data_IF_281711739875
#
_entry.id   IF_281711739875
#
_cell.length_a   1.000
_cell.length_b   1.000
_cell.length_c   1.000
_cell.angle_alpha   90.00
_cell.angle_beta   90.00
_cell.angle_gamma   90.00
#
_symmetry.space_group_name_H-M   'P 1'
#
loop_
_entity.id
_entity.type
_entity.pdbx_description
1 polymer ?
#
# COMPACT_ATOMS: atom_id res chain seq x y z
N UNK A 1 -28.82 15.23 -5.42
CA UNK A 1 -29.20 14.44 -6.58
C UNK A 1 -28.73 13.37 -6.65
N UNK A 2 -27.43 13.35 -6.80
CA UNK A 2 -26.22 12.80 -6.36
C UNK A 2 -26.22 11.43 -6.03
N UNK A 3 -26.79 10.81 -5.03
CA UNK A 3 -27.44 9.31 -4.38
C UNK A 3 -28.01 8.64 -5.62
N UNK A 4 -29.05 9.39 -6.24
CA UNK A 4 -29.39 8.70 -7.60
C UNK A 4 -29.20 8.84 -9.47
N UNK A 5 -28.25 9.47 -9.05
CA UNK A 5 -26.86 9.60 -10.38
C UNK A 5 -25.60 8.81 -10.00
N UNK A 6 -25.29 8.17 -8.86
CA UNK A 6 -24.10 7.61 -8.50
C UNK A 6 -24.36 6.34 -9.28
N UNK A 7 -23.00 6.00 -10.19
CA UNK A 7 -23.11 4.33 -10.33
C UNK A 7 -21.01 3.81 -10.32
N UNK A 8 -21.72 2.62 -9.69
CA UNK A 8 -19.83 2.23 -9.90
C UNK A 8 -19.53 1.84 -11.22
N UNK A 9 -18.03 2.41 -11.18
CA UNK A 9 -17.33 2.53 -12.36
C UNK A 9 -16.11 1.34 -12.46
N UNK A 10 -16.20 0.17 -13.23
CA UNK A 10 -15.82 -0.80 -13.72
C UNK A 10 -14.38 0.25 -14.41
N UNK A 11 -13.07 -0.46 -13.98
CA UNK A 11 -12.00 -0.21 -14.61
C UNK A 11 -10.84 -1.08 -14.23
N UNK A 12 -10.03 -1.09 -15.66
CA UNK A 12 -8.98 -2.15 -15.75
C UNK A 12 -8.10 -1.74 -14.79
N UNK A 13 -7.24 -2.95 -14.13
CA UNK A 13 -6.27 -2.76 -13.15
C UNK A 13 -5.11 -2.14 -13.33
N UNK A 14 -4.47 -1.92 -12.76
CA UNK A 14 -2.86 -1.76 -12.92
C UNK A 14 -2.08 -3.20 -12.82
N UNK A 15 -1.63 -3.18 -13.99
CA UNK A 15 -0.88 -4.40 -14.60
C UNK A 15 0.88 -4.11 -14.33
N UNK A 16 1.29 -4.44 -13.63
CA UNK A 16 2.39 -4.75 -13.37
C UNK A 16 4.05 -6.16 -12.94
N UNK A 17 4.84 -6.08 -13.80
CA UNK A 17 5.89 -6.92 -13.73
C UNK A 17 6.62 -7.16 -12.58
N UNK A 18 6.99 -8.31 -12.13
CA UNK A 18 7.65 -8.16 -10.73
C UNK A 18 8.20 -10.02 -10.34
N UNK A 19 9.43 -10.10 -10.66
CA UNK A 19 10.39 -11.35 -10.86
C UNK A 19 10.05 -12.40 -11.30
N UNK A 20 9.39 -12.05 -12.75
CA UNK A 20 8.16 -13.77 -12.98
C UNK A 20 6.68 -13.07 -12.64
N UNK A 21 6.13 -12.95 -11.83
CA UNK A 21 4.94 -12.36 -11.66
C UNK A 21 4.31 -11.42 -12.15
N UNK A 22 2.68 -11.22 -12.61
CA UNK A 22 2.18 -10.28 -13.10
C UNK A 22 1.29 -9.91 -11.44
N UNK A 23 1.26 -8.89 -11.64
CA UNK A 23 0.86 -7.76 -10.19
C UNK A 23 -0.70 -7.34 -11.41
N UNK A 24 -1.72 -7.61 -10.48
CA UNK A 24 -2.88 -6.87 -10.87
C UNK A 24 -3.30 -6.15 -9.50
N UNK A 25 -3.73 -5.17 -9.33
CA UNK A 25 -4.03 -4.10 -8.14
C UNK A 25 -5.02 -2.79 -9.25
N UNK A 26 -5.31 -2.13 -7.80
CA UNK A 26 -6.42 -1.17 -7.95
C UNK A 26 -5.60 0.32 -8.74
N UNK A 27 -6.54 0.64 -9.66
CA UNK A 27 -6.71 2.08 -10.26
C UNK A 27 -6.78 3.00 -9.83
N UNK A 28 -6.14 4.03 -9.59
CA UNK A 28 -6.93 5.57 -9.69
C UNK A 28 -8.65 5.80 -10.06
N UNK A 29 -9.43 5.81 -9.03
CA UNK A 29 -8.33 7.31 -8.35
C UNK A 29 -8.30 6.34 -6.72
N UNK A 30 -8.09 4.89 -6.59
CA UNK A 30 -6.60 4.17 -6.15
C UNK A 30 -5.52 5.03 -6.17
N UNK A 31 -4.78 5.14 -4.70
CA UNK A 31 -3.51 5.28 -5.37
C UNK A 31 -2.06 3.88 -5.11
N UNK A 32 -3.33 2.99 -4.31
CA UNK A 32 -2.44 1.68 -4.06
C UNK A 32 -2.11 0.91 -5.49
N UNK A 33 -1.92 0.64 -6.45
CA UNK A 33 -1.71 -0.40 -7.48
C UNK A 33 -0.38 0.83 -7.96
N UNK A 34 -0.29 1.72 -7.97
CA UNK A 34 0.41 2.83 -9.14
C UNK A 34 1.90 2.90 -7.86
N UNK A 35 1.56 3.14 -6.55
CA UNK A 35 2.45 3.37 -5.87
C UNK A 35 3.05 1.94 -5.46
N UNK A 36 2.18 1.14 -5.03
CA UNK A 36 2.90 -0.45 -5.00
C UNK A 36 4.04 -0.85 -6.35
N UNK A 37 3.52 -0.66 -7.82
CA UNK A 37 4.32 -1.00 -8.91
C UNK A 37 5.29 0.21 -8.56
N UNK A 38 5.57 1.22 -8.76
CA UNK A 38 6.84 1.93 -8.08
C UNK A 38 7.84 1.52 -7.59
N UNK A 39 7.51 0.61 -5.77
CA UNK A 39 8.35 0.31 -4.85
C UNK A 39 8.71 -0.89 -5.75
N UNK A 40 7.49 -1.74 -6.08
CA UNK A 40 8.51 -3.09 -6.75
C UNK A 40 9.33 -2.92 -7.88
N UNK A 41 9.47 -1.84 -8.84
CA UNK A 41 10.10 -1.44 -9.92
C UNK A 41 11.71 -1.41 -9.94
N UNK A 42 11.37 -0.93 -8.40
CA UNK A 42 13.00 0.00 -7.49
C UNK A 42 13.14 -1.13 -6.74
N UNK A 43 12.44 -2.01 -6.39
CA UNK A 43 13.39 -3.02 -5.48
C UNK A 43 13.63 -4.05 -6.19
N UNK A 44 13.24 -4.41 -7.80
CA UNK A 44 13.54 -5.54 -8.59
C UNK A 44 14.94 -5.63 -8.82
N UNK A 45 15.57 -4.35 -8.91
CA UNK A 45 16.94 -4.60 -9.31
C UNK A 45 17.94 -4.63 -7.89
N UNK A 46 17.29 -4.86 -6.88
CA UNK A 46 18.12 -5.53 -5.49
C UNK A 46 17.98 -7.09 -5.11
N UNK A 47 18.64 -7.95 -4.88
CA UNK A 47 18.55 -9.22 -4.21
C UNK A 47 18.53 -8.82 -2.77
N UNK A 48 16.93 -8.83 -2.41
CA UNK A 48 16.43 -8.64 -0.92
C UNK A 48 16.53 -9.89 -0.27
N UNK A 49 16.49 -10.85 -0.99
CA UNK A 49 17.32 -12.30 0.11
C UNK A 49 18.55 -12.45 0.32
N UNK A 50 19.43 -11.22 -0.11
CA UNK A 50 20.83 -11.81 0.49
C UNK A 50 21.09 -10.70 1.31
N UNK A 51 20.43 -9.48 1.13
CA UNK A 51 20.37 -8.26 1.79
C UNK A 51 20.01 -9.15 3.52
N UNK A 52 19.11 -10.42 3.61
CA UNK A 52 18.39 -10.62 4.53
C UNK A 52 17.21 -9.81 5.22
N UNK A 53 16.51 -10.66 5.47
CA UNK A 53 14.40 -10.40 5.70
C UNK A 53 14.44 -9.52 7.20
N UNK A 54 14.33 -8.28 7.18
CA UNK A 54 14.64 -7.19 8.00
C UNK A 54 15.44 -7.05 8.64
N UNK A 55 16.98 -7.44 7.98
CA UNK A 55 18.19 -6.41 8.22
C UNK A 55 18.19 -4.97 8.24
N UNK A 56 19.54 -4.28 8.56
CA UNK A 56 19.26 -3.05 8.25
C UNK A 56 19.19 -2.43 6.63
N UNK A 57 19.69 -3.35 5.78
CA UNK A 57 20.27 -3.36 4.85
C UNK A 57 18.60 -3.36 4.09
N UNK A 58 17.45 -4.63 3.74
CA UNK A 58 16.49 -4.70 3.13
C UNK A 58 15.70 -3.63 3.74
N UNK A 59 15.55 -3.13 5.51
CA UNK A 59 14.92 -2.02 5.70
C UNK A 59 14.95 -0.99 5.26
N UNK A 60 16.31 -0.45 4.85
CA UNK A 60 16.91 1.05 4.37
C UNK A 60 16.54 0.95 3.04
N UNK A 61 16.71 -0.04 2.12
CA UNK A 61 16.22 0.18 0.32
C UNK A 61 15.08 0.24 0.31
N UNK A 62 14.19 -0.96 1.19
CA UNK A 62 12.05 -0.82 1.19
C UNK A 62 11.89 1.09 1.80
N UNK A 63 12.53 1.08 2.64
CA UNK A 63 12.24 2.73 3.00
C UNK A 63 12.98 3.68 2.17
N UNK A 64 13.45 3.75 1.35
CA UNK A 64 13.84 4.27 0.46
C UNK A 64 13.34 4.15 -0.85
N UNK A 65 12.75 2.84 -1.23
CA UNK A 65 11.50 2.55 -2.13
C UNK A 65 10.43 3.26 -2.12
N UNK A 66 10.15 3.40 -0.52
CA UNK A 66 8.53 3.90 0.03
C UNK A 66 8.82 5.40 0.14
N UNK A 67 9.77 5.52 0.55
CA UNK A 67 10.06 7.17 0.28
C UNK A 67 10.07 8.10 -0.79
N UNK A 68 10.12 7.38 -2.15
CA UNK A 68 10.11 7.71 -3.42
C UNK A 68 8.49 7.64 -4.10
N UNK A 69 8.23 6.34 -3.60
CA UNK A 69 6.93 6.05 -4.81
C UNK A 69 5.50 7.07 -3.79
N UNK A 70 5.75 7.28 -2.10
CA UNK A 70 5.02 8.05 -1.48
C UNK A 70 4.98 9.87 -2.08
N UNK A 71 6.39 9.80 -2.54
CA UNK A 71 6.43 11.53 -3.27
C UNK A 71 5.35 11.58 -4.75
N UNK A 72 5.70 10.65 -5.31
CA UNK A 72 5.14 10.35 -6.49
C UNK A 72 3.80 10.34 -6.33
N UNK A 73 3.03 9.37 -5.19
CA UNK A 73 1.98 9.27 -5.05
C UNK A 73 1.28 10.73 -4.19
N UNK A 74 2.12 11.72 -3.81
CA UNK A 74 1.48 12.76 -3.53
C UNK A 74 1.70 13.80 -4.65
N UNK A 75 2.62 14.34 -5.13
CA UNK A 75 2.55 14.63 -6.60
C UNK A 75 1.46 14.59 -7.52
N UNK A 76 1.43 13.45 -7.97
CA UNK A 76 0.87 13.25 -9.22
C UNK A 76 -0.62 12.17 -9.07
N UNK A 77 -1.03 12.05 -8.31
CA UNK A 77 -2.04 10.80 -8.22
C UNK A 77 -3.23 11.29 -7.48
N UNK A 78 -4.62 11.34 -8.05
CA UNK A 78 -5.67 11.72 -7.85
C UNK A 78 -7.19 11.07 -8.75
N UNK A 79 -8.04 11.35 -8.53
CA UNK A 79 -9.29 10.71 -9.84
C UNK A 79 -8.91 10.89 -11.22
N UNK A 80 -8.54 10.06 -11.98
CA UNK A 80 -8.34 9.90 -13.71
C UNK A 80 -9.59 11.08 -14.40
N UNK A 81 -10.70 10.68 -13.70
CA UNK A 81 -11.71 11.49 -14.57
C UNK A 81 -11.82 13.98 -14.19
N UNK A 82 -10.70 13.18 -13.29
CA UNK A 82 -10.30 15.24 -13.45
C UNK A 82 -9.11 15.25 -12.95
N UNK A 83 -8.55 14.31 -13.76
CA UNK A 83 -6.46 14.34 -13.64
C UNK A 83 -6.58 13.65 -14.91
N UNK A 84 -6.27 14.01 -16.15
CA UNK A 84 -6.10 13.75 -17.42
C UNK A 84 -4.85 13.93 -17.66
N UNK A 85 -3.75 14.76 -17.15
CA UNK A 85 -2.53 14.57 -17.63
C UNK A 85 -1.45 13.66 -16.73
N UNK A 86 -2.48 12.82 -16.22
CA UNK A 86 -1.73 11.84 -15.07
C UNK A 86 -0.67 11.35 -15.49
N UNK A 87 0.42 10.95 -15.46
CA UNK A 87 1.63 10.90 -15.99
C UNK A 87 2.17 9.31 -15.93
N UNK A 88 0.66 8.06 -16.15
CA UNK A 88 0.54 6.74 -15.96
C UNK A 88 1.92 6.31 -16.35
N UNK A 89 1.94 6.15 -17.50
CA UNK A 89 2.93 5.37 -18.67
C UNK A 89 4.49 5.79 -17.98
N UNK A 90 4.79 6.93 -17.19
CA UNK A 90 6.09 7.29 -16.91
C UNK A 90 6.21 6.20 -15.20
N UNK A 91 4.98 6.36 -14.33
CA UNK A 91 5.14 6.37 -13.57
C UNK A 91 5.20 4.37 -13.29
N UNK A 92 4.57 3.80 -14.27
CA UNK A 92 4.96 1.98 -14.17
C UNK A 92 5.72 1.74 -15.08
N UNK A 93 6.47 2.79 -15.47
CA UNK A 93 8.03 2.16 -16.45
C UNK A 93 9.24 1.97 -15.93
N UNK A 94 10.03 0.98 -15.69
CA UNK A 94 10.76 0.33 -15.30
C UNK A 94 12.32 1.44 -15.50
N UNK A 95 12.59 2.17 -16.61
CA UNK A 95 13.72 3.06 -16.45
C UNK A 95 12.97 4.23 -15.35
N UNK A 96 12.00 4.73 -15.52
CA UNK A 96 12.03 5.26 -14.25
C UNK A 96 11.97 4.96 -12.61
N UNK A 97 12.12 3.57 -12.67
CA UNK A 97 11.91 3.10 -11.15
C UNK A 97 13.72 2.87 -11.23
N UNK A 98 14.20 2.64 -12.18
CA UNK A 98 15.95 2.38 -12.46
C UNK A 98 16.38 3.68 -12.12
N UNK A 99 15.91 4.97 -12.72
CA UNK A 99 16.53 6.32 -12.42
C UNK A 99 16.17 7.06 -11.01
N UNK A 100 15.33 6.72 -10.17
CA UNK A 100 14.47 6.78 -8.47
C UNK A 100 15.78 5.88 -8.27
N UNK A 101 15.87 4.36 -8.24
CA UNK A 101 17.18 3.37 -7.90
C UNK A 101 18.60 3.89 -7.63
N UNK A 102 18.85 4.73 -9.06
CA UNK A 102 20.08 5.30 -8.77
C UNK A 102 20.26 6.31 -8.15
N UNK A 103 19.05 7.26 -7.08
CA UNK A 103 19.18 8.03 -6.31
C UNK A 103 19.29 7.29 -4.69
N UNK A 104 19.29 5.95 -4.28
CA UNK A 104 19.31 5.34 -2.97
C UNK A 104 20.92 5.19 -2.43
N UNK A 105 21.40 5.71 -1.80
CA UNK A 105 22.27 5.70 -1.18
C UNK A 105 22.25 4.28 -0.22
N UNK A 106 22.93 3.51 0.01
CA UNK A 106 23.17 2.20 1.13
C UNK A 106 24.25 2.82 2.42
N UNK A 107 24.58 4.47 2.10
CA UNK A 107 25.32 5.07 3.15
C UNK A 107 24.87 5.87 4.08
N UNK A 108 23.35 6.55 3.38
CA UNK A 108 22.78 7.57 3.84
C UNK A 108 20.93 7.45 3.15
N UNK A 109 20.58 7.69 4.31
CA UNK A 109 19.03 7.38 3.91
C UNK A 109 18.61 9.65 3.05
N UNK A 110 17.84 9.20 2.17
CA UNK A 110 17.55 10.49 1.73
C UNK A 110 16.41 11.19 2.82
N UNK A 111 16.44 12.65 2.19
CA UNK A 111 15.21 13.48 3.20
C UNK A 111 14.26 13.76 2.64
N UNK A 112 13.06 13.81 2.78
CA UNK A 112 11.62 14.00 2.88
C UNK A 112 11.75 15.40 2.90
N UNK A 113 11.46 16.64 2.03
CA UNK A 113 11.50 17.82 1.83
C UNK A 113 10.34 18.60 1.72
N UNK A 114 9.99 19.16 3.04
CA UNK A 114 8.40 19.83 2.77
C UNK A 114 8.11 20.89 1.39
N UNK A 115 9.55 21.45 0.76
CA UNK A 115 9.87 22.27 -0.17
C UNK A 115 9.50 21.49 -1.90
N UNK A 116 10.08 20.26 -1.89
CA UNK A 116 9.61 19.42 -3.09
C UNK A 116 8.23 18.70 -3.18
N UNK A 117 7.10 19.90 -3.00
CA UNK A 117 5.94 19.66 -3.27
C UNK A 117 5.18 18.92 -1.25
N UNK A 118 4.04 18.55 -2.02
CA UNK A 118 2.97 19.68 -0.90
C UNK A 118 2.80 18.56 0.54
N UNK A 119 2.16 17.01 0.52
CA UNK A 119 2.15 16.67 2.29
C UNK A 119 1.97 14.87 2.22
N UNK A 120 1.73 14.24 3.41
CA UNK A 120 0.55 14.59 4.42
C UNK A 120 0.41 13.20 5.36
N UNK A 121 -1.48 13.47 5.95
CA UNK A 121 -1.37 12.67 6.91
C UNK A 121 -3.21 12.45 6.31
N UNK A 122 -3.83 10.93 7.10
CA UNK A 122 -4.31 9.69 6.57
C UNK A 122 -5.09 8.98 7.87
N UNK A 123 -6.12 8.26 8.36
CA UNK A 123 -6.27 7.41 9.32
C UNK A 123 -6.03 6.08 8.95
N UNK A 124 -5.81 4.82 9.62
CA UNK A 124 -5.87 3.58 9.44
C UNK A 124 -6.53 2.76 9.54
N UNK A 125 -8.04 3.05 9.47
CA UNK A 125 -9.38 2.42 9.89
C UNK A 125 -9.85 1.89 8.01
N UNK A 126 -9.91 0.88 8.11
CA UNK A 126 -10.43 0.11 6.92
C UNK A 126 -10.40 -1.51 6.80
N UNK A 127 -11.46 -2.28 6.02
CA UNK A 127 -11.86 -3.89 5.64
C UNK A 127 -11.29 -4.34 4.59
N UNK A 128 -10.23 -5.50 5.04
CA UNK A 128 -10.51 -6.55 3.79
C UNK A 128 -10.64 -7.78 3.80
N UNK A 129 -11.03 -8.72 2.80
CA UNK A 129 -11.12 -9.82 2.32
C UNK A 129 -10.57 -10.59 0.92
N UNK A 130 -10.89 -11.64 1.03
CA UNK A 130 -10.28 -12.67 0.00
C UNK A 130 -10.91 -13.42 -0.16
N UNK A 131 -11.43 -14.11 -1.65
CA UNK A 131 -11.71 -15.35 -1.89
C UNK A 131 -11.89 -15.92 -2.71
N UNK A 132 -11.62 -17.80 -3.14
CA UNK A 132 -10.93 -18.18 -4.31
C UNK A 132 -12.68 -19.50 -3.91
N UNK A 133 -13.05 -19.62 -5.20
CA UNK A 133 -14.02 -20.31 -5.55
C UNK A 133 -13.49 -22.16 -5.80
N UNK A 134 -14.44 -22.83 -5.87
CA UNK A 134 -13.73 -24.27 -6.56
C UNK A 134 -13.59 -24.33 -7.85
N UNK A 135 -14.26 -23.18 -9.14
CA UNK A 135 -14.44 -23.33 -9.85
C UNK A 135 -13.14 -22.08 -10.70
N UNK A 136 -12.20 -21.48 -9.77
CA UNK A 136 -10.99 -20.79 -10.21
C UNK A 136 -11.53 -19.21 -10.01
N UNK A 137 -12.88 -18.73 -9.70
CA UNK A 137 -13.00 -17.11 -9.84
C UNK A 137 -12.31 -16.83 -8.21
N UNK A 138 -11.25 -15.63 -8.55
CA UNK A 138 -10.77 -15.29 -7.64
C UNK A 138 -11.51 -13.41 -7.15
N UNK A 139 -11.68 -13.40 -5.94
CA UNK A 139 -12.24 -12.10 -5.41
C UNK A 139 -11.18 -11.27 -4.56
N UNK A 140 -10.88 -10.25 -4.29
CA UNK A 140 -9.79 -9.32 -3.29
C UNK A 140 -10.60 -8.19 -3.12
N UNK A 141 -10.93 -8.11 -2.23
CA UNK A 141 -11.92 -6.69 -1.86
C UNK A 141 -11.26 -6.03 -0.66
N UNK A 142 -11.07 -4.74 -0.64
CA UNK A 142 -11.30 -4.13 0.07
C UNK A 142 -12.04 -2.72 0.07
N UNK A 143 -13.24 -2.55 1.47
CA UNK A 143 -13.69 -1.37 1.77
C UNK A 143 -14.01 -0.30 2.85
N UNK A 144 -14.48 0.55 2.96
CA UNK A 144 -13.89 1.55 4.34
C UNK A 144 -15.15 2.59 4.42
N UNK A 145 -14.96 2.64 5.79
CA UNK A 145 -15.72 4.48 6.04
C UNK A 145 -14.80 5.15 5.95
N UNK A 146 -14.01 5.24 5.76
CA UNK A 146 -12.55 6.69 6.11
C UNK A 146 -12.03 6.37 7.48
N UNK A 147 -12.89 6.72 8.19
CA UNK A 147 -12.37 6.14 9.84
C UNK A 147 -13.24 5.25 10.30
N UNK A 148 -12.71 4.65 11.30
CA UNK A 148 -13.74 3.25 12.06
C UNK A 148 -14.79 3.17 12.16
N UNK A 149 -15.68 4.86 12.43
CA UNK A 149 -17.39 4.76 12.53
C UNK A 149 -17.90 5.55 11.47
N UNK A 150 -17.07 5.90 10.44
CA UNK A 150 -16.83 6.91 9.56
C UNK A 150 -17.53 8.18 10.43
N UNK A 151 -18.10 8.97 9.45
CA UNK A 151 -18.97 10.59 10.29
C UNK A 151 -19.27 10.51 11.85
N UNK A 152 -19.54 8.95 12.20
CA UNK A 152 -20.32 8.55 13.09
C UNK A 152 -22.01 9.23 13.41
N UNK A 153 -22.58 9.32 11.87
CA UNK A 153 -23.64 9.63 11.68
C UNK A 153 -23.99 7.88 11.37
N UNK A 154 -25.37 8.03 12.01
CA UNK A 154 -26.60 6.97 11.98
C UNK A 154 -27.29 7.45 11.07
N UNK A 155 -27.87 6.14 10.13
CA UNK A 155 -29.20 7.15 9.27
C UNK A 155 -30.33 6.20 10.17
N UNK A 156 -30.76 7.40 10.58
CA UNK A 156 -32.14 7.21 11.33
C UNK A 156 -33.18 6.02 10.52
N UNK A 157 -33.89 5.43 11.06
CA UNK A 157 -34.68 3.85 10.68
C UNK A 157 -34.56 3.43 9.61
N UNK A 158 -32.68 3.21 9.39
CA UNK A 158 -31.79 2.71 8.36
C UNK A 158 -31.16 2.04 9.36
N UNK A 159 -30.36 2.22 9.89
CA UNK A 159 -29.01 1.73 10.95
C UNK A 159 -28.31 1.64 10.21
N UNK A 160 -27.57 2.13 9.37
CA UNK A 160 -26.32 2.14 8.72
C UNK A 160 -25.61 3.31 9.16
N UNK A 161 -23.83 3.08 9.11
CA UNK A 161 -23.20 4.09 9.51
C UNK A 161 -22.98 5.19 8.01
N UNK A 162 -22.73 6.17 7.92
CA UNK A 162 -22.18 7.26 6.87
C UNK A 162 -20.86 7.09 7.20
N UNK A 163 -20.51 7.22 5.83
CA UNK A 163 -18.62 7.30 6.04
C UNK A 163 -18.52 8.57 6.14
N UNK A 164 -17.15 9.19 6.46
CA UNK A 164 -16.56 10.61 5.69
C UNK A 164 -14.86 10.66 5.07
N UNK A 165 -16.10 9.63 4.00
CA UNK A 165 -14.52 9.58 3.10
C UNK A 165 -14.14 11.12 2.27
N UNK A 166 -14.84 11.61 2.36
CA UNK A 166 -14.21 13.27 2.14
C UNK A 166 -12.87 13.82 2.85
N UNK A 167 -12.56 12.89 3.80
CA UNK A 167 -11.28 13.24 4.63
C UNK A 167 -10.31 12.72 4.12
N UNK A 168 -9.89 11.67 2.87
CA UNK A 168 -9.16 11.68 1.89
C UNK A 168 -8.98 12.55 0.80
N UNK A 169 -9.90 13.80 0.76
CA UNK A 169 -9.07 14.82 -0.45
C UNK A 169 -8.46 15.39 0.90
N UNK A 170 -7.54 16.54 -0.29
CA UNK A 170 -6.90 17.22 0.22
C UNK A 170 -7.24 18.51 0.80
N UNK A 171 -7.60 18.83 2.73
CA UNK A 171 -7.95 19.69 3.26
C UNK A 171 -7.62 21.15 2.41
N UNK A 172 -6.65 21.79 2.01
CA UNK A 172 -5.98 23.08 2.00
C UNK A 172 -5.02 23.01 0.93
N UNK A 173 -5.21 23.63 -0.08
CA UNK A 173 -4.23 24.14 -1.62
C UNK A 173 -2.87 24.45 -0.99
N UNK A 174 -2.01 23.67 -1.35
CA UNK A 174 -0.41 24.49 -1.71
C UNK A 174 0.22 24.97 -0.55
N UNK A 175 0.24 24.30 0.62
CA UNK A 175 0.84 24.33 2.18
C UNK A 175 1.44 23.05 2.66
N UNK A 176 2.97 22.21 2.15
CA UNK A 176 3.47 21.75 2.96
C UNK A 176 3.67 22.02 4.82
N UNK A 177 3.51 21.08 5.54
CA UNK A 177 4.23 20.86 6.42
C UNK A 177 4.99 19.57 6.68
N UNK A 178 6.00 19.34 7.85
CA UNK A 178 6.70 18.26 7.78
C UNK A 178 6.21 17.23 9.04
N UNK A 179 4.68 17.73 9.24
CA UNK A 179 3.72 16.71 9.81
C UNK A 179 2.75 15.89 8.63
N UNK A 180 2.29 16.88 7.33
CA UNK A 180 1.30 16.70 6.38
C UNK A 180 0.29 16.74 6.85
N UNK A 181 -0.96 16.87 5.91
CA UNK A 181 -2.03 16.91 5.89
C UNK A 181 -2.90 17.23 4.45
N UNK A 182 -2.97 16.42 3.38
CA UNK A 182 -2.64 16.98 1.86
C UNK A 182 -3.59 18.23 0.91
N UNK A 183 -2.77 18.87 -0.06
CA UNK A 183 -3.06 19.44 -0.92
C UNK A 183 -2.20 19.67 -2.32
N UNK A 184 -1.90 19.29 -3.07
CA UNK A 184 -1.25 19.19 -4.00
C UNK A 184 -2.35 18.89 -4.82
N UNK A 185 -2.31 19.42 -6.47
CA UNK A 185 -3.69 20.20 -7.15
C UNK A 185 -4.69 18.63 -7.57
N UNK A 186 -3.64 17.69 -7.97
CA UNK A 186 -4.33 16.45 -8.61
C UNK A 186 -5.32 15.91 -7.75
N UNK A 187 -5.70 15.73 -6.19
CA UNK A 187 -6.32 15.30 -5.13
C UNK A 187 -6.99 16.66 -4.38
N UNK A 188 -7.44 17.90 -4.80
CA UNK A 188 -8.36 18.73 -3.79
C UNK A 188 -9.20 18.21 -4.35
N UNK A 189 -10.28 19.12 -3.21
CA UNK A 189 -12.16 18.44 -3.17
C UNK A 189 -12.82 19.00 -4.84
N UNK A 190 -13.18 18.97 -5.22
CA UNK A 190 -13.96 19.00 -6.44
C UNK A 190 -15.35 18.63 -6.46
N UNK A 191 -16.76 18.94 -6.70
CA UNK A 191 -18.30 18.17 -6.91
C UNK A 191 -17.93 16.95 -8.41
N UNK A 192 -18.26 16.12 -7.84
CA UNK A 192 -18.49 14.81 -8.47
C UNK A 192 -17.09 13.98 -8.85
N UNK A 193 -16.35 14.55 -8.20
CA UNK A 193 -15.04 13.60 -8.06
C UNK A 193 -15.16 12.31 -7.16
N UNK A 194 -13.85 12.12 -7.22
CA UNK A 194 -13.73 11.13 -5.76
C UNK A 194 -12.00 11.23 -5.28
N UNK A 195 -12.00 10.40 -3.93
CA UNK A 195 -10.88 11.28 -3.08
C UNK A 195 -9.82 10.01 -3.84
N UNK A 196 -8.75 11.01 -3.47
CA UNK A 196 -7.40 9.54 -3.75
C UNK A 196 -7.69 8.35 -2.11
N UNK A 197 -7.24 7.31 -2.35
CA UNK A 197 -7.49 6.48 -1.74
C UNK A 197 -6.29 5.23 -1.48
N UNK A 198 -6.15 4.81 -0.30
CA UNK A 198 -4.52 3.75 0.08
C UNK A 198 -5.62 2.05 -0.59
N UNK A 199 -6.55 2.21 -0.79
CA UNK A 199 -6.70 0.79 -0.45
C UNK A 199 -6.12 0.02 -2.11
N UNK A 200 -5.27 -0.76 -1.46
CA UNK A 200 -4.33 -1.95 -2.61
C UNK A 200 -5.04 -3.14 -2.64
N UNK A 201 -6.13 -3.80 -2.60
CA UNK A 201 -6.52 -5.64 -3.02
C UNK A 201 -5.74 -5.57 -4.19
N UNK A 202 -4.91 -6.81 -3.92
CA UNK A 202 -4.07 -7.02 -4.94
C UNK A 202 -3.99 -8.45 -5.47
N UNK A 203 -3.65 -9.18 -6.57
CA UNK A 203 -3.57 -10.51 -7.23
C UNK A 203 -2.19 -10.48 -8.16
N UNK A 204 -1.71 -11.71 -7.39
CA UNK A 204 -0.54 -11.88 -8.38
C UNK A 204 -1.12 -13.24 -9.21
N UNK A 205 -0.47 -13.49 -10.13
CA UNK A 205 -0.41 -14.30 -11.02
C UNK A 205 1.31 -15.07 -11.61
N UNK A 206 1.24 -15.95 -12.10
CA UNK A 206 2.34 -16.97 -12.54
C UNK A 206 1.93 -17.62 -13.95
N UNK A 207 2.30 -17.53 -14.79
CA UNK A 207 2.11 -17.60 -15.91
C UNK A 207 1.08 -17.61 -16.50
N UNK A 208 -0.20 -16.76 -16.04
CA UNK A 208 -1.69 -17.29 -16.61
C UNK A 208 -2.61 -17.44 -15.48
N UNK A 209 -1.90 -18.25 -14.57
CA UNK A 209 -2.54 -18.88 -13.21
C UNK A 209 -2.33 -18.02 -12.05
N UNK A 210 -3.57 -17.59 -11.19
CA UNK A 210 -3.59 -16.80 -10.11
C UNK A 210 -2.65 -17.83 -8.93
N UNK A 211 -1.54 -17.13 -8.49
CA UNK A 211 -0.83 -17.74 -6.69
C UNK A 211 -1.12 -17.09 -6.08
N UNK A 212 -1.55 -15.59 -5.36
CA UNK A 212 -1.66 -15.09 -4.27
C UNK A 212 -3.08 -13.84 -4.39
N UNK A 213 -3.90 -13.98 -3.44
CA UNK A 213 -4.75 -13.09 -3.05
C UNK A 213 -4.11 -12.16 -2.02
N UNK A 214 -3.71 -10.82 -2.03
CA UNK A 214 -3.56 -10.23 -0.68
C UNK A 214 -4.28 -8.49 -0.72
N UNK A 215 -4.30 -8.32 0.72
CA UNK A 215 -4.98 -7.19 0.97
C UNK A 215 -5.07 -6.76 2.37
N UNK A 216 -5.44 -5.12 2.55
CA UNK A 216 -5.22 -5.49 3.78
C UNK A 216 -6.20 -3.64 4.52
N UNK A 217 -6.71 -4.19 5.79
CA UNK A 217 -7.18 -2.38 6.26
C UNK A 217 -5.34 -1.68 6.41
N UNK A 218 -5.51 -0.62 7.21
CA UNK A 218 -4.28 0.67 7.62
C UNK A 218 -3.99 2.12 6.92
N UNK A 219 -5.27 1.90 6.21
CA UNK A 219 -4.99 3.69 5.29
C UNK A 219 -3.68 3.25 4.51
N UNK A 220 -3.42 4.52 4.54
CA UNK A 220 -1.57 4.88 4.05
C UNK A 220 -1.01 3.43 4.09
N UNK A 221 -0.93 2.75 5.20
CA UNK A 221 -0.01 1.91 5.59
C UNK A 221 -0.65 0.52 4.63
N UNK A 222 -1.93 0.50 3.99
CA UNK A 222 -2.14 -0.52 3.06
C UNK A 222 -1.09 -0.88 2.07
N UNK A 223 -0.89 0.19 1.31
CA UNK A 223 -0.02 -0.07 0.41
C UNK A 223 1.66 -0.58 0.74
N UNK A 224 1.86 -0.01 1.86
CA UNK A 224 3.15 -0.90 2.39
C UNK A 224 3.34 -2.29 2.86
N UNK A 225 2.32 -2.41 3.52
CA UNK A 225 1.76 -3.80 4.27
C UNK A 225 1.32 -4.45 3.01
N UNK A 226 0.56 -4.69 1.99
CA UNK A 226 0.84 -5.20 0.93
C UNK A 226 2.11 -5.49 0.27
N UNK A 227 2.91 -4.38 0.06
CA UNK A 227 4.05 -4.59 -0.43
C UNK A 227 4.93 -5.81 0.44
N UNK A 228 5.15 -5.61 1.50
CA UNK A 228 5.74 -6.62 2.61
C UNK A 228 5.26 -7.96 2.38
N UNK A 229 3.78 -8.15 2.49
CA UNK A 229 3.55 -9.43 2.19
C UNK A 229 4.15 -10.08 0.82
N UNK A 230 4.26 -9.14 -0.33
CA UNK A 230 4.32 -9.88 -1.57
C UNK A 230 5.96 -10.09 -1.50
N UNK A 231 6.76 -8.88 -0.93
CA UNK A 231 8.16 -9.20 -0.77
C UNK A 231 8.17 -10.81 0.15
N UNK A 232 7.53 -10.83 0.93
CA UNK A 232 7.81 -12.32 1.90
C UNK A 232 7.32 -13.64 0.84
N UNK A 233 6.71 -13.47 0.24
CA UNK A 233 6.39 -14.68 -0.70
C UNK A 233 7.19 -14.60 -1.96
N UNK A 234 7.92 -13.68 -2.27
CA UNK A 234 8.28 -13.77 -3.89
C UNK A 234 10.09 -13.53 -3.70
N UNK A 235 10.28 -12.82 -2.77
CA UNK A 235 11.68 -12.59 -2.42
C UNK A 235 12.29 -13.85 -1.21
N UNK A 236 11.62 -14.26 -0.19
CA UNK A 236 11.40 -14.78 1.09
C UNK A 236 11.14 -16.49 1.09
N UNK A 237 10.45 -16.81 0.00
CA UNK A 237 9.94 -17.74 0.04
C UNK A 237 8.56 -18.32 1.44
N UNK A 238 8.51 -17.31 1.88
CA UNK A 238 7.43 -17.55 3.06
C UNK A 238 6.12 -18.08 2.62
N UNK A 239 5.25 -18.50 3.33
CA UNK A 239 4.36 -19.12 3.35
C UNK A 239 3.29 -18.27 3.91
N UNK A 240 1.65 -18.50 3.08
CA UNK A 240 1.02 -16.74 3.58
C UNK A 240 0.88 -16.90 4.73
N UNK A 241 0.58 -17.57 5.47
CA UNK A 241 0.88 -17.28 6.84
C UNK A 241 1.72 -16.67 7.47
N UNK A 242 3.20 -16.95 7.08
CA UNK A 242 4.09 -16.91 7.58
C UNK A 242 4.82 -15.14 6.99
N UNK A 243 3.79 -14.81 5.53
CA UNK A 243 4.21 -13.47 5.19
C UNK A 243 3.05 -12.60 5.73
N UNK A 244 2.06 -12.77 6.12
CA UNK A 244 1.01 -12.44 6.93
C UNK A 244 1.48 -11.34 8.00
N UNK A 245 1.98 -12.98 9.22
CA UNK A 245 2.31 -12.59 10.75
C UNK A 245 3.53 -12.20 10.30
N UNK A 246 4.57 -11.90 9.74
CA UNK A 246 5.90 -11.55 9.10
C UNK A 246 5.74 -9.80 10.05
N UNK A 247 7.30 -9.78 10.89
CA UNK A 247 7.02 -8.07 11.60
C UNK A 247 7.08 -6.90 10.58
N UNK A 248 6.27 -5.68 10.33
CA UNK A 248 6.07 -4.65 8.89
C UNK A 248 7.17 -3.52 10.05
N UNK A 249 7.52 -2.81 8.65
CA UNK A 249 7.42 -1.25 9.09
C UNK A 249 7.06 -0.23 7.89
N UNK A 250 7.23 1.06 8.05
CA UNK A 250 6.23 1.89 7.50
C UNK A 250 7.19 3.38 7.05
N UNK A 251 7.25 3.86 6.29
CA UNK A 251 7.59 5.13 5.64
C UNK A 251 7.06 5.76 4.64
N UNK A 252 5.98 6.73 4.36
CA UNK A 252 5.18 7.22 3.48
C UNK A 252 5.76 8.86 2.99
N UNK A 253 7.43 9.16 3.06
CA UNK A 253 7.39 10.60 2.81
C UNK A 253 7.53 11.23 3.73
N UNK A 254 6.41 11.95 4.12
CA UNK A 254 5.97 12.77 5.10
C UNK A 254 5.35 12.15 6.45
N UNK A 255 5.52 12.54 7.54
CA UNK A 255 6.55 12.87 8.20
C UNK A 255 7.43 12.17 7.87
N UNK A 256 8.82 12.19 8.00
CA UNK A 256 10.53 11.87 7.68
C UNK A 256 10.47 10.70 8.74
N UNK A 257 9.97 9.63 8.93
CA UNK A 257 9.96 8.85 10.51
C UNK A 257 9.63 7.29 9.94
N UNK A 258 10.53 6.67 9.86
CA UNK A 258 10.55 4.77 9.74
C UNK A 258 10.27 4.52 10.67
N UNK A 259 8.53 4.02 10.99
CA UNK A 259 7.91 3.47 11.98
C UNK A 259 8.07 1.52 11.93
N UNK A 260 8.59 1.00 12.51
CA UNK A 260 8.90 -0.15 12.90
C UNK A 260 7.48 -0.83 13.64
N UNK A 261 7.34 -2.08 13.41
CA UNK A 261 6.32 -2.64 14.75
C UNK A 261 7.60 -3.18 15.94
N UNK A 262 7.22 -3.14 16.79
CA UNK A 262 7.74 -3.72 18.07
C UNK A 262 8.30 -4.98 17.63
N UNK A 263 9.70 -5.65 17.98
CA UNK A 263 10.35 -6.54 17.61
C UNK A 263 10.80 -6.83 16.22
N UNK A 264 10.34 -6.19 15.35
CA UNK A 264 10.52 -6.37 14.17
C UNK A 264 11.66 -6.37 13.18
N UNK A 265 12.76 -5.82 13.97
CA UNK A 265 14.19 -6.23 13.48
C UNK A 265 14.85 -5.94 15.15
N UNK A 266 16.43 -6.29 14.82
CA UNK A 266 16.94 -5.83 15.64
C UNK A 266 17.56 -4.73 15.96
N UNK A 267 17.98 -4.29 17.61
CA UNK A 267 19.05 -3.00 18.12
C UNK A 267 20.21 -2.75 17.35
N UNK A 268 21.06 -3.76 16.84
CA UNK A 268 22.04 -3.52 16.41
C UNK A 268 21.10 -3.21 14.61
N UNK A 269 20.68 -3.72 14.16
CA UNK A 269 19.97 -2.95 12.78
C UNK A 269 19.17 -1.86 13.16
N UNK A 270 18.62 -1.07 14.13
CA UNK A 270 17.94 -0.18 14.18
C UNK A 270 19.26 0.89 14.41
N UNK A 271 20.67 0.76 15.13
CA UNK A 271 21.83 1.78 15.46
C UNK A 271 21.94 1.76 13.78
N UNK A 272 22.62 0.52 13.19
CA UNK A 272 22.81 0.91 11.62
C UNK A 272 22.11 1.86 11.01
N UNK A 273 20.90 1.79 10.72
CA UNK A 273 19.29 2.64 10.43
C UNK A 273 19.90 4.06 10.76
N UNK A 274 19.92 4.38 12.09
CA UNK A 274 20.21 5.54 12.69
C UNK A 274 21.56 6.10 12.23
N UNK A 275 22.90 5.61 11.80
CA UNK A 275 23.98 5.76 11.63
C UNK A 275 23.81 6.49 10.22
N UNK A 276 22.53 5.88 9.25
CA UNK A 276 22.51 6.14 8.12
C UNK A 276 21.77 6.85 7.84
N UNK A 277 20.93 7.62 9.31
CA UNK A 277 20.38 8.79 9.40
C UNK A 277 18.80 8.55 9.39
N UNK A 278 18.21 7.24 9.53
CA UNK A 278 17.02 6.96 9.91
C UNK A 278 16.33 7.53 10.97
N UNK A 279 15.07 7.90 10.96
CA UNK A 279 14.75 8.35 12.50
C UNK A 279 13.83 7.62 12.29
N UNK A 280 14.04 6.12 13.21
CA UNK A 280 13.18 5.32 13.77
C UNK A 280 11.68 5.75 14.77
N UNK A 281 10.78 4.90 14.94
CA UNK A 281 9.96 5.44 16.10
C UNK A 281 9.59 3.81 15.73
N UNK A 282 9.05 3.02 17.07
CA UNK A 282 8.27 1.97 17.13
C UNK A 282 6.91 2.26 17.50
N UNK A 283 6.13 1.51 16.76
CA UNK A 283 4.35 1.14 16.38
C UNK A 283 4.32 -0.20 17.08
N UNK A 284 2.87 -0.51 17.88
CA UNK A 284 2.28 -1.51 18.36
C UNK A 284 1.98 -2.24 17.15
N UNK A 285 1.66 -2.17 16.01
CA UNK A 285 0.91 -2.98 15.23
C UNK A 285 0.71 -2.44 13.95
N UNK A 286 0.91 -2.73 12.76
CA UNK A 286 -0.02 -2.15 11.57
C UNK A 286 -0.45 -2.64 10.41
N UNK A 287 -1.38 -2.57 9.70
CA UNK A 287 -2.59 -3.60 8.86
C UNK A 287 -2.86 -4.69 9.71
N UNK A 288 -3.86 -5.54 9.10
CA UNK A 288 -4.84 -6.48 9.42
C UNK A 288 -5.02 -7.41 8.17
N UNK A 289 -3.75 -7.99 7.39
CA UNK A 289 -3.65 -8.74 6.09
C UNK A 289 -4.96 -9.90 6.11
N UNK A 290 -5.07 -10.39 4.99
CA UNK A 290 -6.18 -11.27 4.80
C UNK A 290 -5.48 -11.84 3.27
N UNK A 291 -5.45 -12.74 3.44
CA UNK A 291 -4.53 -13.20 1.81
C UNK A 291 -4.74 -15.11 1.42
N UNK A 292 -5.21 -15.22 0.11
CA UNK A 292 -5.20 -16.70 -0.08
C UNK A 292 -4.19 -16.77 -1.06
N UNK A 293 -2.86 -18.32 -0.62
CA UNK A 293 -1.93 -18.60 -1.75
C UNK A 293 -2.51 -19.66 -2.47
N UNK A 294 -2.46 -19.87 -3.73
CA UNK A 294 -2.74 -21.19 -5.03
C UNK A 294 -1.23 -21.29 -4.81
N UNK A 295 -0.88 -23.35 -4.76
CA UNK A 295 -0.46 -23.56 -5.22
C UNK A 295 -0.10 -24.12 -6.47
N UNK A 296 0.67 -23.67 -7.21
CA UNK A 296 0.73 -23.51 -9.27
C UNK A 296 0.75 -25.31 -9.45
N UNK A 297 1.52 -26.20 -8.39
CA UNK A 297 1.50 -27.32 -8.63
C UNK A 297 -0.09 -28.38 -8.52
N UNK A 298 -0.15 -28.23 -7.16
CA UNK A 298 -0.86 -28.94 -6.79
C UNK A 298 -2.23 -28.71 -6.21
N UNK A 299 -2.39 -27.26 -7.13
CA UNK A 299 -3.64 -26.66 -6.23
C UNK A 299 -4.49 -26.35 -5.31
N UNK A 300 -3.16 -26.85 -3.90
CA UNK A 300 -3.81 -26.53 -3.32
C UNK A 300 -3.78 -25.08 -2.33
N UNK A 301 -4.54 -24.84 -1.40
CA UNK A 301 -4.91 -23.19 -1.58
C UNK A 301 -5.08 -23.31 0.02
N UNK A 302 -4.45 -22.03 0.56
CA UNK A 302 -3.83 -21.55 2.64
C UNK A 302 -4.26 -20.18 2.07
N UNK A 303 -4.91 -20.02 3.50
CA UNK A 303 -5.44 -18.59 3.65
C UNK A 303 -4.92 -18.56 5.04
N UNK A 304 -3.70 -17.07 4.55
CA UNK A 304 -3.38 -16.30 5.65
C UNK A 304 -4.21 -15.02 6.42
N UNK A 305 -4.48 -15.15 7.64
CA UNK A 305 -5.09 -14.27 8.65
C UNK A 305 -4.19 -13.73 9.40
N UNK A 306 -4.20 -12.78 9.49
CA UNK A 306 -3.12 -11.81 10.43
C UNK A 306 -3.52 -12.19 11.69
N UNK A 307 -2.78 -12.58 12.77
CA UNK A 307 -2.49 -11.87 13.95
C UNK A 307 -3.51 -11.10 14.72
N UNK A 308 -3.13 -9.29 13.68
CA UNK A 308 -3.29 -7.94 14.43
C UNK A 308 -5.25 -8.12 13.94
N UNK A 309 -5.40 -9.30 13.03
CA UNK A 309 -7.11 -9.26 13.59
C UNK A 309 -7.58 -10.25 14.98
N UNK A 310 -7.82 -9.70 15.90
CA UNK A 310 -8.73 -10.64 17.05
C UNK A 310 -9.95 -11.74 16.33
N UNK A 311 -10.55 -10.82 15.65
CA UNK A 311 -11.51 -11.57 14.87
C UNK A 311 -11.31 -11.68 13.10
N UNK A 312 -10.22 -11.93 12.72
CA UNK A 312 -10.54 -12.56 11.62
C UNK A 312 -10.21 -13.74 11.56
N UNK A 313 -10.44 -14.53 10.25
CA UNK A 313 -10.24 -15.92 10.73
C UNK A 313 -9.61 -16.18 8.65
N UNK A 314 -9.26 -17.63 8.54
CA UNK A 314 -8.87 -17.83 7.54
C UNK A 314 -9.84 -19.09 7.52
N UNK A 315 -10.60 -19.94 6.10
CA UNK A 315 -11.64 -21.08 6.12
C UNK A 315 -11.45 -21.31 5.07
N UNK A 316 -11.61 -23.04 4.88
CA UNK A 316 -11.53 -23.78 3.79
C UNK A 316 -12.64 -24.52 3.67
N UNK A 317 -12.96 -25.17 2.47
CA UNK A 317 -13.78 -26.78 2.42
C UNK A 317 -13.73 -27.41 1.45
#
# INVERSE_FOLDING_TARGET
>A
ADLAAYQAVERKPVENSYRGYTLYSMAPPSSGGITLSIMLNILEGYNLEKMGHNSADYIHVVTEAMRRAYADRAEHLGDPDFNPDLPLEKLLDKSYAEALRRTISMEKTSVSDPASFDWGEESEETTHFSVVDKDGNAVSNTYTLEYSYGSRIVLNGAGFLLNNEMGDFNPWPGHTDSTGLIGTQPNLVQPDKRMLSSMTPSILAKDGKTIMLIGTPGGRTIINTVLQCILNVVDFDMNIFEAVNAPRFHHQWLPDVTRIEKWGTTNDSVEKLEARGHHIRWRRAQGQAMGIYIDPESNLRTGGCDPRSADGAAVGY
#
